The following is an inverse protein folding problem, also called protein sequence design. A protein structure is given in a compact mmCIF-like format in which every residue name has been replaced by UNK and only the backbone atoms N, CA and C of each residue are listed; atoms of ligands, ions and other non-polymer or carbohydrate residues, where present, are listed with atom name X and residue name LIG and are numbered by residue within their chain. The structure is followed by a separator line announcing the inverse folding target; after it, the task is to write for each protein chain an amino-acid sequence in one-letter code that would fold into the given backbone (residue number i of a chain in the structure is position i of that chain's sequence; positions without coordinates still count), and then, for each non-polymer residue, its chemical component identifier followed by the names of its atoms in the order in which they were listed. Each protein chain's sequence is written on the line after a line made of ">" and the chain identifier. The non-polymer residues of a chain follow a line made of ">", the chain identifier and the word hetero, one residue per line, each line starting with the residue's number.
data_IF_397878686775
#
_entry.id   IF_397878686775
#
_cell.length_a   1.000
_cell.length_b   1.000
_cell.length_c   1.000
_cell.angle_alpha   90.00
_cell.angle_beta   90.00
_cell.angle_gamma   90.00
#
_symmetry.space_group_name_H-M   'P 1'
#
loop_
_entity.id
_entity.type
_entity.pdbx_description
1 polymer ?
#
# COMPACT_ATOMS: atom_id res chain seq x y z
N UNK A 1 -6.53 2.21 -13.42
CA UNK A 1 -7.53 2.58 -14.18
C UNK A 1 -7.34 2.55 -15.79
N UNK A 2 -5.97 1.61 -16.13
CA UNK A 2 -5.29 1.34 -17.62
C UNK A 2 -4.80 2.42 -17.98
N UNK A 3 -4.76 3.76 -17.36
CA UNK A 3 -4.30 5.30 -17.93
C UNK A 3 -2.86 5.63 -17.58
N UNK A 4 -1.99 6.31 -18.68
CA UNK A 4 -0.78 6.56 -17.96
C UNK A 4 -1.02 7.77 -17.05
N UNK A 5 0.33 7.77 -16.02
CA UNK A 5 0.17 9.12 -14.79
C UNK A 5 -0.25 10.16 -15.71
N UNK A 6 0.15 10.51 -16.27
CA UNK A 6 0.18 11.84 -17.44
C UNK A 6 -1.49 12.37 -17.73
N UNK A 7 -2.22 11.32 -17.64
CA UNK A 7 -3.54 11.38 -18.05
C UNK A 7 -4.46 11.51 -17.19
N UNK A 8 -3.99 10.90 -15.82
CA UNK A 8 -4.71 10.79 -14.53
C UNK A 8 -4.03 12.02 -13.47
N UNK A 9 -3.03 12.82 -14.10
CA UNK A 9 -2.51 13.86 -13.54
C UNK A 9 -1.40 13.62 -12.21
N UNK A 10 -1.78 12.35 -11.73
CA UNK A 10 -1.00 11.62 -10.83
C UNK A 10 0.48 11.48 -11.42
N UNK A 11 1.53 12.34 -10.90
CA UNK A 11 2.51 12.47 -12.36
C UNK A 11 3.79 11.90 -10.97
N UNK A 12 3.36 12.41 -9.83
CA UNK A 12 4.72 12.02 -8.71
C UNK A 12 3.94 11.26 -7.65
N UNK A 13 4.84 10.91 -6.57
CA UNK A 13 3.71 10.15 -5.39
C UNK A 13 3.15 11.34 -4.57
N UNK A 14 2.35 11.35 -4.42
CA UNK A 14 1.50 11.86 -3.35
C UNK A 14 2.37 12.21 -2.48
N UNK A 15 2.10 13.59 -1.79
CA UNK A 15 3.24 14.52 -0.42
C UNK A 15 4.66 15.09 -1.12
N UNK A 16 4.91 14.40 -2.31
CA UNK A 16 6.41 14.65 -2.63
C UNK A 16 6.62 16.42 -3.67
N UNK A 17 5.58 16.81 -4.02
CA UNK A 17 5.27 18.42 -4.77
C UNK A 17 5.31 19.13 -3.69
N UNK A 18 4.53 19.27 -2.17
CA UNK A 18 3.93 20.10 -1.49
C UNK A 18 5.07 20.82 -1.13
N UNK A 19 6.51 20.36 -0.65
CA UNK A 19 7.55 20.98 -0.11
C UNK A 19 7.06 21.44 1.55
N UNK A 20 5.91 21.06 1.95
CA UNK A 20 5.21 20.95 3.59
C UNK A 20 5.99 19.61 4.46
N UNK A 21 6.44 18.57 3.38
CA UNK A 21 6.76 17.22 4.05
C UNK A 21 8.09 16.62 3.67
N UNK A 22 8.78 17.17 2.90
CA UNK A 22 10.12 16.99 2.46
C UNK A 22 10.43 18.49 1.76
N UNK A 23 11.68 18.95 2.21
CA UNK A 23 12.39 19.71 1.87
C UNK A 23 13.49 19.14 0.43
N UNK A 24 12.79 19.44 -0.83
CA UNK A 24 13.99 18.99 -1.15
C UNK A 24 14.78 20.37 -1.86
N UNK A 25 16.15 19.79 -1.66
CA UNK A 25 17.40 20.13 -2.09
C UNK A 25 17.95 20.29 -3.59
N UNK A 26 16.88 20.88 -4.18
CA UNK A 26 17.23 21.09 -5.55
C UNK A 26 16.76 22.47 -6.42
N UNK A 27 17.64 22.55 -7.26
CA UNK A 27 17.06 23.75 -7.92
C UNK A 27 16.07 24.23 -9.00
N UNK A 28 15.14 22.96 -9.05
CA UNK A 28 14.28 22.93 -10.26
C UNK A 28 12.86 22.82 -9.54
N UNK A 29 11.85 23.31 -9.68
CA UNK A 29 10.79 23.39 -8.44
C UNK A 29 9.68 22.25 -9.00
N UNK A 30 8.97 21.25 -7.93
CA UNK A 30 8.38 19.76 -8.92
C UNK A 30 7.50 20.72 -9.66
N UNK A 31 7.11 19.56 -10.31
CA UNK A 31 6.21 19.94 -10.94
C UNK A 31 4.58 19.70 -10.69
N UNK A 32 3.51 20.61 -10.76
CA UNK A 32 2.14 20.48 -10.15
C UNK A 32 1.49 18.93 -10.65
N UNK A 33 1.12 18.45 -9.78
CA UNK A 33 0.07 17.69 -10.05
C UNK A 33 -1.02 16.93 -9.25
N UNK A 34 -1.87 16.39 -9.94
CA UNK A 34 -3.07 16.02 -8.80
C UNK A 34 -2.82 14.99 -7.94
N UNK A 35 -3.09 15.54 -6.59
CA UNK A 35 -2.67 14.81 -5.69
C UNK A 35 -3.34 13.25 -4.85
N UNK A 36 -4.28 12.90 -5.79
CA UNK A 36 -5.18 11.95 -5.43
C UNK A 36 -5.55 11.29 -7.07
N UNK A 37 -6.28 10.20 -6.89
CA UNK A 37 -6.64 9.57 -7.90
C UNK A 37 -8.34 10.12 -8.10
N UNK A 38 -8.63 11.04 -8.96
CA UNK A 38 -9.81 11.63 -8.72
C UNK A 38 -10.89 10.49 -9.39
N UNK A 39 -11.94 10.81 -8.84
CA UNK A 39 -13.31 9.97 -8.72
C UNK A 39 -14.15 9.71 -10.75
N UNK A 40 -13.91 10.55 -11.13
CA UNK A 40 -14.45 10.49 -12.45
C UNK A 40 -12.97 9.47 -13.63
N UNK A 41 -11.71 9.25 -12.80
CA UNK A 41 -11.48 8.18 -13.29
C UNK A 41 -11.56 6.66 -13.07
N UNK A 42 -11.86 5.81 -14.30
CA UNK A 42 -12.97 4.46 -14.00
C UNK A 42 -11.55 3.68 -13.62
N UNK A 43 -12.07 2.79 -12.36
CA UNK A 43 -10.97 2.07 -11.59
C UNK A 43 -11.21 0.31 -12.46
N UNK A 44 -10.52 -0.44 -12.44
CA UNK A 44 -11.02 -2.05 -12.71
C UNK A 44 -11.45 -2.55 -11.66
N UNK A 45 -11.75 -1.74 -10.42
CA UNK A 45 -12.77 -2.63 -9.49
C UNK A 45 -14.04 -2.26 -10.05
N UNK A 46 -14.31 -0.81 -10.11
CA UNK A 46 -15.56 -0.01 -10.26
C UNK A 46 -16.21 -0.76 -11.57
N UNK A 47 -15.24 -1.23 -12.87
CA UNK A 47 -15.72 -1.92 -14.21
C UNK A 47 -16.03 -3.31 -13.30
N UNK A 48 -15.38 -4.18 -12.57
CA UNK A 48 -15.91 -5.33 -12.18
C UNK A 48 -16.64 -5.76 -11.32
N UNK A 49 -16.87 -4.75 -10.30
CA UNK A 49 -18.16 -4.30 -9.28
C UNK A 49 -19.54 -4.65 -10.41
N UNK A 50 -19.15 -3.51 -11.30
CA UNK A 50 -20.54 -3.01 -12.05
C UNK A 50 -20.66 -4.84 -12.75
N UNK A 51 -20.07 -5.52 -13.04
CA UNK A 51 -20.53 -7.16 -13.82
C UNK A 51 -20.63 -8.03 -12.95
N UNK A 52 -20.54 -7.98 -11.39
CA UNK A 52 -20.79 -8.81 -10.42
C UNK A 52 -19.64 -9.13 -9.52
N UNK A 53 -18.99 -8.96 -9.83
CA UNK A 53 -17.10 -9.22 -8.79
C UNK A 53 -17.59 -8.98 -7.80
N UNK A 54 -16.99 -9.55 -6.88
CA UNK A 54 -16.95 -9.29 -5.23
C UNK A 54 -15.14 -8.42 -5.23
N UNK A 55 -15.52 -7.30 -5.13
CA UNK A 55 -14.37 -6.40 -5.01
C UNK A 55 -13.30 -6.67 -3.53
N UNK A 56 -12.04 -6.50 -3.59
CA UNK A 56 -11.60 -6.57 -1.77
C UNK A 56 -9.94 -5.97 -2.79
N UNK A 57 -9.63 -5.02 -1.65
CA UNK A 57 -8.10 -5.08 -1.31
C UNK A 57 -7.85 -4.61 -0.12
N UNK A 58 -6.30 -4.68 -0.20
CA UNK A 58 -5.42 -5.27 1.57
C UNK A 58 -4.27 -4.40 0.74
N UNK A 59 -3.73 -3.49 1.93
CA UNK A 59 -2.62 -3.08 2.39
C UNK A 59 -2.95 -1.70 1.56
N UNK A 60 -1.33 -1.08 0.98
CA UNK A 60 -1.18 0.48 0.22
C UNK A 60 -1.96 0.88 -0.72
N UNK A 61 -2.52 1.88 -0.76
CA UNK A 61 -3.15 2.53 -1.60
C UNK A 61 -2.11 3.60 -2.09
N UNK A 62 -2.62 4.93 -0.79
CA UNK A 62 -1.75 6.23 -1.31
C UNK A 62 -2.10 7.01 -2.50
N UNK A 63 -3.27 7.01 -2.90
CA UNK A 63 -3.81 7.69 -4.50
C UNK A 63 -5.18 8.54 -3.49
N UNK A 64 -4.45 8.98 -2.40
CA UNK A 64 -5.71 10.84 -2.18
C UNK A 64 -5.92 10.21 -0.63
N UNK A 65 -6.24 11.63 -0.08
CA UNK A 65 -7.01 11.24 1.34
C UNK A 65 -8.62 10.72 1.11
N UNK A 66 -9.03 10.59 2.69
CA UNK A 66 -10.42 10.52 3.12
C UNK A 66 -11.15 10.98 1.67
N UNK A 67 -12.35 10.14 1.29
CA UNK A 67 -13.04 9.89 -0.05
C UNK A 67 -12.78 10.19 -0.87
N UNK A 68 -10.80 9.31 -1.51
CA UNK A 68 -10.59 8.82 -2.18
C UNK A 68 -9.90 7.20 -2.34
N UNK A 69 -10.23 7.02 -1.07
CA UNK A 69 -9.82 5.02 -0.65
C UNK A 69 -10.72 4.56 -1.85
N UNK A 70 -9.88 3.43 -1.69
CA UNK A 70 -9.83 2.06 -2.57
C UNK A 70 -11.78 1.77 -1.86
N UNK A 71 -12.04 2.16 -1.16
CA UNK A 71 -13.90 1.75 -0.88
C UNK A 71 -14.17 2.78 -1.71
N UNK A 72 -14.04 3.87 -1.77
CA UNK A 72 -14.48 5.34 -2.85
C UNK A 72 -14.18 5.17 -4.34
N UNK A 73 -13.41 3.94 -4.53
CA UNK A 73 -12.83 3.58 -5.99
C UNK A 73 -13.16 2.09 -6.23
N UNK A 74 -14.24 1.84 -5.56
CA UNK A 74 -14.95 0.38 -6.64
C UNK A 74 -14.63 -0.62 -5.69
N UNK A 75 -13.75 -0.46 -4.47
CA UNK A 75 -13.67 -2.02 -3.60
C UNK A 75 -15.01 -2.02 -2.53
N UNK A 76 -15.35 -2.98 -2.34
CA UNK A 76 -16.37 -3.05 -1.74
C UNK A 76 -15.95 -3.58 -0.03
N UNK A 77 -14.60 -4.14 -0.07
CA UNK A 77 -13.84 -4.24 1.18
C UNK A 77 -12.52 -3.59 0.89
N UNK A 78 -12.21 -2.72 2.04
CA UNK A 78 -10.72 -2.36 1.99
C UNK A 78 -10.46 -2.52 3.28
N UNK A 79 -9.07 -3.57 3.37
CA UNK A 79 -8.32 -3.65 4.56
C UNK A 79 -7.11 -3.26 4.58
N UNK A 80 -6.80 -1.97 4.94
CA UNK A 80 -5.33 -1.02 5.55
C UNK A 80 -5.40 -0.23 4.26
N UNK A 81 -5.87 0.14 3.13
CA UNK A 81 -5.75 1.33 2.30
C UNK A 81 -6.12 2.25 2.95
N UNK A 82 -5.14 3.29 2.73
CA UNK A 82 -5.28 4.60 2.88
C UNK A 82 -4.59 6.03 2.17
N UNK A 83 -4.25 6.97 3.27
CA UNK A 83 -3.44 8.21 2.51
C UNK A 83 -2.25 7.99 2.29
N UNK A 84 -1.60 7.28 3.79
CA UNK A 84 -0.40 6.88 4.10
C UNK A 84 0.93 5.96 2.81
N UNK A 85 1.57 6.43 2.42
CA UNK A 85 2.57 5.44 1.39
C UNK A 85 3.48 4.52 2.44
N UNK A 86 3.22 4.59 3.19
CA UNK A 86 4.14 3.37 3.81
C UNK A 86 3.30 3.24 5.61
N UNK A 87 4.07 1.95 5.84
CA UNK A 87 3.48 2.08 7.21
C UNK A 87 3.78 2.63 8.50
N UNK A 88 3.57 3.97 8.47
CA UNK A 88 3.68 4.70 9.13
C UNK A 88 2.32 4.95 10.20
N UNK A 89 2.57 4.87 11.30
CA UNK A 89 1.96 4.73 12.33
C UNK A 89 2.15 3.38 13.50
N UNK A 90 1.74 3.65 14.88
CA UNK A 90 1.91 2.39 16.17
C UNK A 90 3.83 1.96 16.15
N UNK A 91 3.35 0.82 15.46
CA UNK A 91 4.58 -0.12 15.63
C UNK A 91 5.37 -0.63 13.95
N UNK A 92 4.67 0.21 13.29
CA UNK A 92 4.86 0.38 11.05
C UNK A 92 4.73 -0.81 11.68
N UNK A 93 5.43 -1.98 10.72
CA UNK A 93 5.24 -3.16 10.47
C UNK A 93 4.67 -3.96 11.16
N UNK A 94 4.56 -4.27 12.46
CA UNK A 94 3.96 -4.79 13.30
C UNK A 94 2.98 -3.90 14.06
N UNK A 95 1.96 -4.73 14.56
CA UNK A 95 0.14 -4.51 15.58
C UNK A 95 1.28 -3.77 16.62
N UNK A 96 0.57 -3.09 17.37
CA UNK A 96 -0.27 -2.03 16.80
C UNK A 96 -0.04 -1.11 15.71
N UNK A 97 -0.91 -1.11 14.51
CA UNK A 97 -1.02 -0.80 12.96
C UNK A 97 -0.84 0.73 12.82
N UNK A 98 -1.94 1.07 13.98
CA UNK A 98 -3.20 2.17 13.70
C UNK A 98 -3.13 3.14 12.42
N UNK A 99 -3.62 2.32 11.71
CA UNK A 99 -3.85 2.30 10.45
C UNK A 99 -5.62 2.26 10.94
N UNK A 100 -6.42 3.40 10.07
CA UNK A 100 -7.40 3.80 9.91
C UNK A 100 -8.62 2.69 9.63
N UNK A 101 -7.83 1.61 8.52
CA UNK A 101 -9.04 0.48 7.41
C UNK A 101 -8.32 -1.05 8.13
N UNK A 102 -7.40 -0.85 8.75
CA UNK A 102 -6.93 -2.42 9.61
C UNK A 102 -6.87 -2.31 11.05
N UNK A 103 -7.92 -3.13 12.02
CA UNK A 103 -8.34 -3.50 13.21
C UNK A 103 -6.65 -4.07 13.64
N UNK A 104 -6.18 -3.44 14.64
CA UNK A 104 -4.91 -4.11 15.19
C UNK A 104 -5.14 -5.44 15.88
N UNK A 105 -4.07 -5.98 15.31
CA UNK A 105 -3.90 -7.85 15.96
C UNK A 105 -3.42 -7.60 17.67
N UNK A 106 -3.22 -9.19 17.53
CA UNK A 106 -2.11 -9.75 18.79
C UNK A 106 -0.66 -8.60 18.73
N UNK A 107 -0.30 -7.92 19.83
CA UNK A 107 0.83 -7.49 20.05
C UNK A 107 1.84 -8.05 18.79
N UNK A 108 2.79 -7.59 18.20
CA UNK A 108 3.73 -8.11 17.19
C UNK A 108 3.51 -8.88 16.04
N UNK A 109 2.12 -8.74 15.86
CA UNK A 109 1.74 -9.31 14.35
C UNK A 109 1.85 -8.66 13.36
N UNK A 110 3.09 -9.39 12.42
CA UNK A 110 3.33 -8.80 11.19
C UNK A 110 2.26 -8.56 10.02
N UNK A 111 2.62 -7.27 9.74
CA UNK A 111 1.42 -6.57 8.84
C UNK A 111 1.57 -7.35 7.34
N UNK A 112 2.35 -7.82 6.80
CA UNK A 112 2.24 -8.63 5.72
C UNK A 112 1.31 -9.57 5.87
N UNK A 113 1.92 -10.27 7.23
CA UNK A 113 1.13 -11.60 7.31
C UNK A 113 -0.47 -11.36 7.42
N UNK A 114 -0.80 -10.34 8.37
CA UNK A 114 -2.39 -9.80 8.59
C UNK A 114 -2.81 -9.70 7.42
N UNK A 115 -2.75 -9.01 6.34
CA UNK A 115 -2.66 -8.78 4.91
C UNK A 115 -3.33 -10.37 4.34
N UNK A 116 -2.51 -10.89 4.27
CA UNK A 116 -2.39 -11.99 3.34
C UNK A 116 -3.92 -12.50 4.33
N UNK A 117 -3.78 -12.85 5.44
CA UNK A 117 -4.50 -14.08 6.37
C UNK A 117 -6.12 -12.87 5.90
N UNK A 118 -6.10 -11.59 5.83
CA UNK A 118 -7.55 -10.67 5.60
C UNK A 118 -8.31 -11.34 3.90
N UNK A 119 -6.47 -11.41 3.27
CA UNK A 119 -7.01 -11.53 1.70
C UNK A 119 -7.39 -13.10 1.38
N UNK A 120 -7.18 -14.32 2.35
CA UNK A 120 -7.50 -15.41 2.15
C UNK A 120 -9.08 -15.81 2.62
N UNK A 121 -9.49 -14.71 3.71
CA UNK A 121 -10.58 -14.76 4.35
C UNK A 121 -11.59 -14.46 3.55
N UNK A 122 -11.29 -13.32 2.72
CA UNK A 122 -12.20 -12.68 1.84
C UNK A 122 -11.91 -14.00 0.53
N UNK A 123 -11.19 -14.36 0.26
CA UNK A 123 -11.27 -15.43 -1.34
C UNK A 123 -11.78 -16.47 -0.54
N UNK A 124 -11.85 -17.10 0.87
CA UNK A 124 -12.39 -18.33 1.05
C UNK A 124 -14.41 -17.73 1.14
N UNK A 125 -15.10 -16.81 1.50
CA UNK A 125 -15.42 -16.11 1.53
C UNK A 125 -16.52 -16.22 0.17
N UNK A 126 -15.82 -15.59 -0.94
CA UNK A 126 -16.16 -15.46 -2.23
C UNK A 126 -15.90 -16.51 -3.28
N UNK A 127 -15.65 -17.96 -3.15
CA UNK A 127 -15.04 -18.68 -3.48
C UNK A 127 -15.93 -19.15 -4.82
N UNK A 128 -17.01 -19.49 -4.49
CA UNK A 128 -18.19 -19.80 -5.54
C UNK A 128 -19.25 -18.83 -6.21
N UNK A 129 -18.02 -17.49 -6.64
CA UNK A 129 -18.79 -16.26 -7.23
C UNK A 129 -17.40 -15.61 -7.42
N UNK A 130 -17.63 -15.07 -8.84
CA UNK A 130 -16.17 -14.00 -9.93
C UNK A 130 -16.13 -13.01 -7.96
N UNK A 131 -14.81 -12.76 -8.12
CA UNK A 131 -14.04 -11.89 -6.98
C UNK A 131 -12.61 -11.78 -7.78
N UNK A 132 -12.66 -10.20 -7.59
CA UNK A 132 -11.33 -9.11 -7.59
C UNK A 132 -11.20 -9.11 -6.30
N UNK A 133 -9.47 -9.27 -6.14
CA UNK A 133 -8.48 -9.04 -5.04
C UNK A 133 -7.36 -8.50 -5.20
N UNK A 134 -7.33 -7.27 -4.75
CA UNK A 134 -6.00 -6.65 -4.94
C UNK A 134 -5.72 -7.23 -3.66
N UNK A 135 -3.96 -7.45 -3.17
CA UNK A 135 -2.85 -7.33 -2.60
C UNK A 135 -1.87 -6.42 -2.68
N UNK A 136 -1.77 -5.52 -2.29
CA UNK A 136 -0.73 -4.22 -2.45
C UNK A 136 -0.06 -4.30 -0.75
N UNK A 137 0.96 -4.98 -0.69
CA UNK A 137 1.65 -4.78 0.19
C UNK A 137 2.21 -3.54 0.65
N UNK A 138 2.79 -3.17 1.71
CA UNK A 138 3.25 -1.70 1.92
C UNK A 138 5.01 -2.16 2.24
N UNK A 139 5.53 -3.48 2.11
CA UNK A 139 6.66 -3.98 1.98
C UNK A 139 7.11 -3.84 0.85
N UNK A 140 8.69 -3.62 0.40
CA UNK A 140 9.61 -3.34 1.16
C UNK A 140 9.83 -1.71 1.61
N UNK A 141 8.51 -0.39 1.77
CA UNK A 141 8.95 0.47 1.96
C UNK A 141 9.79 0.82 3.28
N UNK A 142 10.33 2.24 3.73
CA UNK A 142 10.58 2.68 4.64
C UNK A 142 9.71 2.80 5.71
N UNK A 143 10.17 2.75 6.95
CA UNK A 143 11.46 2.38 7.28
C UNK A 143 11.75 0.81 7.22
N UNK A 144 12.80 0.13 6.71
CA UNK A 144 13.55 -1.21 6.81
C UNK A 144 13.29 -1.92 7.81
N UNK A 145 12.43 -2.82 8.49
CA UNK A 145 11.86 -3.50 9.51
C UNK A 145 11.69 -4.79 8.98
N UNK A 146 12.31 -6.09 9.64
CA UNK A 146 12.35 -7.14 9.23
C UNK A 146 11.80 -8.08 10.56
N UNK A 147 11.06 -9.10 10.40
CA UNK A 147 11.14 -9.73 10.91
C UNK A 147 12.32 -11.05 11.50
N UNK A 148 12.78 -10.66 11.92
CA UNK A 148 14.13 -11.22 13.15
C UNK A 148 14.29 -12.60 13.00
N UNK A 149 13.20 -13.83 12.84
CA UNK A 149 13.20 -14.87 12.44
C UNK A 149 14.07 -14.97 10.72
N UNK A 150 13.25 -14.12 9.87
CA UNK A 150 13.95 -14.45 8.34
C UNK A 150 14.99 -13.25 8.32
N UNK A 151 15.47 -12.31 8.97
CA UNK A 151 16.55 -11.55 8.98
C UNK A 151 17.88 -12.64 9.44
N UNK A 152 17.85 -13.11 10.37
CA UNK A 152 18.78 -14.06 10.73
C UNK A 152 19.13 -14.82 9.75
N UNK A 153 18.44 -15.68 9.08
CA UNK A 153 18.50 -16.76 7.51
C UNK A 153 18.94 -15.71 6.43
N UNK A 154 19.05 -14.21 5.74
CA UNK A 154 19.48 -13.26 4.89
C UNK A 154 20.87 -12.95 5.72
N UNK A 155 21.23 -12.66 7.11
CA UNK A 155 22.41 -12.58 7.56
C UNK A 155 23.60 -13.04 7.22
N UNK A 156 23.12 -14.60 7.38
CA UNK A 156 24.05 -15.15 7.33
C UNK A 156 24.34 -16.02 5.32
N UNK A 157 23.54 -15.18 5.03
CA UNK A 157 24.11 -15.40 3.18
C UNK A 157 24.72 -14.61 3.16
N UNK A 158 24.49 -12.72 3.25
CA UNK A 158 25.36 -11.78 3.32
C UNK A 158 26.71 -11.70 3.82
N UNK A 159 27.23 -12.21 4.23
CA UNK A 159 28.45 -13.25 4.84
C UNK A 159 29.46 -13.64 3.46
N UNK A 160 28.28 -14.87 3.57
CA UNK A 160 29.13 -15.49 2.37
C UNK A 160 29.46 -15.07 0.87
N UNK A 161 28.62 -14.00 0.57
CA UNK A 161 28.63 -12.97 -0.99
C UNK A 161 29.46 -11.72 -0.92
N UNK A 162 29.59 -11.23 -0.14
CA UNK A 162 30.60 -9.57 -0.49
C UNK A 162 30.10 -8.58 -0.86
N UNK A 163 28.60 -8.77 -1.55
CA UNK A 163 28.21 -7.86 -2.60
C UNK A 163 27.37 -6.67 -1.83
N UNK A 164 27.01 -6.78 -0.37
CA UNK A 164 25.68 -6.13 -0.05
C UNK A 164 26.30 -4.64 1.08
N UNK A 165 27.82 -4.31 1.33
CA UNK A 165 27.71 -3.59 2.41
C UNK A 165 27.27 -1.95 1.87
N UNK A 166 27.22 -1.26 0.92
CA UNK A 166 26.61 -0.47 0.47
C UNK A 166 25.24 0.42 0.47
N UNK A 167 24.03 -0.86 0.74
CA UNK A 167 22.77 -0.17 0.69
C UNK A 167 22.10 -0.14 1.54
N UNK A 168 21.99 -0.57 2.64
CA UNK A 168 21.47 -0.61 3.71
C UNK A 168 22.23 -0.03 4.72
N UNK A 169 22.78 1.04 4.93
CA UNK A 169 22.92 1.74 6.18
C UNK A 169 22.14 3.54 5.80
#
# INVERSE_FOLDING_TARGET
>A
TGRYPTRTGVTDYIGAASGKEWKRNTRLLPAVYTPQLELQELTIAEILRSHGYATFFAGKWHLGNEGFWPEDQGFEVNKGGHNRGGPYGGNKYFSPYENPRLQDGPDGEHLPDRLAVETVKFIEKNKEKPFFAFLSFYSVHTPLISREDLEKKYLDRKIKRGLFAKWGQ
#
